data_IF_323447140756
#
_entry.id   IF_323447140756
#
_cell.length_a   1.000
_cell.length_b   1.000
_cell.length_c   1.000
_cell.angle_alpha   90.00
_cell.angle_beta   90.00
_cell.angle_gamma   90.00
#
_symmetry.space_group_name_H-M   'P 1'
#
loop_
_entity.id
_entity.type
_entity.pdbx_description
1 polymer ?
#
# COMPACT_ATOMS: atom_id res chain seq x y z
N UNK A 1 29.62 6.37 -22.68
CA UNK A 1 28.53 5.47 -22.76
C UNK A 1 27.79 5.83 -21.73
N UNK A 2 26.51 5.76 -21.70
CA UNK A 2 25.65 5.90 -20.68
C UNK A 2 25.29 4.31 -20.88
N UNK A 3 25.35 3.66 -19.54
CA UNK A 3 23.92 2.56 -19.25
C UNK A 3 22.88 2.81 -19.26
N UNK A 4 22.15 2.45 -19.63
CA UNK A 4 20.67 2.57 -19.16
C UNK A 4 20.47 2.18 -18.44
N UNK A 5 19.81 3.04 -17.41
CA UNK A 5 19.76 2.98 -15.79
C UNK A 5 18.07 2.19 -16.44
N UNK A 6 18.31 0.98 -15.67
CA UNK A 6 16.87 0.23 -15.82
C UNK A 6 16.06 0.64 -15.01
N UNK A 7 15.75 2.19 -14.42
CA UNK A 7 14.42 1.90 -13.45
C UNK A 7 12.87 1.34 -14.19
N UNK A 8 12.81 0.52 -14.45
CA UNK A 8 11.71 -0.22 -14.58
C UNK A 8 10.82 0.89 -14.34
N UNK A 9 10.18 1.45 -15.05
CA UNK A 9 8.98 2.28 -14.55
C UNK A 9 7.65 1.76 -13.94
N UNK A 10 7.94 1.33 -12.75
CA UNK A 10 6.86 0.22 -12.05
C UNK A 10 5.72 1.27 -12.50
N UNK A 11 4.48 0.66 -12.65
CA UNK A 11 2.67 1.15 -13.34
C UNK A 11 2.84 1.73 -11.67
N UNK A 12 2.44 2.92 -11.72
CA UNK A 12 2.00 3.83 -10.65
C UNK A 12 0.83 2.69 -9.33
N UNK A 13 -0.51 2.17 -10.37
CA UNK A 13 -1.59 1.48 -10.12
C UNK A 13 -0.65 -0.13 -9.58
N UNK A 14 -0.09 -0.42 -10.29
CA UNK A 14 0.48 -1.95 -9.83
C UNK A 14 1.02 -1.92 -8.47
N UNK A 15 2.25 -1.07 -8.32
CA UNK A 15 2.91 -0.27 -7.29
C UNK A 15 1.96 -0.19 -5.92
N UNK A 16 0.87 0.88 -6.18
CA UNK A 16 0.08 0.97 -5.29
C UNK A 16 -0.95 -0.18 -4.85
N UNK A 17 -1.22 -1.06 -5.72
CA UNK A 17 -1.82 -2.64 -5.15
C UNK A 17 -0.66 -3.20 -4.65
N UNK A 18 0.36 -3.45 -4.70
CA UNK A 18 1.42 -4.28 -4.20
C UNK A 18 1.80 -3.68 -3.17
N UNK A 19 1.63 -2.53 -2.68
CA UNK A 19 2.10 -1.74 -1.26
C UNK A 19 0.34 -1.87 0.18
N UNK A 20 -0.83 -1.45 -1.03
CA UNK A 20 -1.98 -2.29 0.26
C UNK A 20 -2.50 -3.29 0.12
N UNK A 21 -1.53 -4.22 -0.60
CA UNK A 21 -1.51 -5.84 -0.39
C UNK A 21 -0.98 -6.09 0.61
N UNK A 22 0.93 -5.64 0.81
CA UNK A 22 1.44 -5.72 2.00
C UNK A 22 1.09 -5.14 3.24
N UNK A 23 0.20 -3.95 3.16
CA UNK A 23 0.06 -3.13 4.49
C UNK A 23 -1.42 -4.24 5.08
N UNK A 24 -2.12 -4.73 4.22
CA UNK A 24 -3.37 -5.64 4.82
C UNK A 24 -2.53 -7.56 5.42
N UNK A 25 -0.99 -7.31 4.60
CA UNK A 25 -0.29 -8.83 5.61
C UNK A 25 0.04 -8.43 6.93
N UNK A 26 0.44 -7.64 6.63
CA UNK A 26 1.17 -6.91 7.98
C UNK A 26 -0.13 -6.24 9.26
N UNK A 27 -0.38 -5.69 9.14
CA UNK A 27 -1.89 -5.24 9.71
C UNK A 27 -2.48 -6.25 10.17
N UNK A 28 -3.11 -7.65 9.44
CA UNK A 28 -3.42 -8.85 9.72
C UNK A 28 -2.71 -9.45 10.82
N UNK A 29 -1.22 -9.53 10.76
CA UNK A 29 -0.14 -10.29 11.52
C UNK A 29 -0.38 -9.53 13.12
N UNK A 30 -0.58 -8.14 13.15
CA UNK A 30 -0.49 -7.40 13.68
C UNK A 30 -1.84 -7.18 14.50
N UNK A 31 -2.85 -8.24 14.17
CA UNK A 31 -4.37 -8.19 14.50
C UNK A 31 -5.38 -6.71 14.48
N UNK A 32 -4.86 -6.20 13.85
CA UNK A 32 -5.22 -4.52 14.06
C UNK A 32 -6.42 -4.65 13.42
N UNK A 33 -7.45 -4.00 13.57
CA UNK A 33 -9.17 -3.05 13.57
C UNK A 33 -8.77 -2.19 12.25
N UNK A 34 -9.91 -2.54 11.55
CA UNK A 34 -9.99 -1.27 10.00
C UNK A 34 -9.89 0.40 11.00
N UNK A 35 -10.44 0.24 12.28
CA UNK A 35 -10.17 1.65 12.50
C UNK A 35 -8.59 1.94 12.68
N UNK A 36 -7.91 1.05 13.40
CA UNK A 36 -6.18 1.24 13.26
C UNK A 36 -5.59 1.35 12.02
N UNK A 37 -6.13 0.30 11.43
CA UNK A 37 -5.55 0.44 10.22
C UNK A 37 -5.87 1.86 8.99
N UNK A 38 -7.10 2.45 9.36
CA UNK A 38 -6.93 4.25 8.80
C UNK A 38 -6.18 4.68 9.24
N UNK A 39 -5.66 4.71 10.87
CA UNK A 39 -5.21 5.90 11.33
C UNK A 39 -3.84 5.54 10.76
N UNK A 40 -3.29 3.90 10.77
CA UNK A 40 -2.20 3.84 10.28
C UNK A 40 -1.41 4.29 8.60
N UNK A 41 -2.19 4.05 7.76
CA UNK A 41 -2.64 4.39 6.66
C UNK A 41 -3.33 5.74 6.13
N UNK A 42 -3.13 6.91 7.22
CA UNK A 42 -3.93 8.19 6.94
C UNK A 42 -4.96 8.36 6.00
N UNK A 43 -6.09 7.23 6.53
CA UNK A 43 -6.91 7.73 5.92
C UNK A 43 -8.55 8.26 6.67
N UNK A 44 -9.18 9.43 6.63
CA UNK A 44 -10.30 9.48 6.85
C UNK A 44 -11.82 8.47 7.18
N UNK A 45 -11.69 7.64 5.86
CA UNK A 45 -13.09 6.99 5.79
C UNK A 45 -12.43 5.16 5.54
N UNK A 46 -13.31 4.39 6.71
CA UNK A 46 -13.05 2.98 6.35
C UNK A 46 -13.83 2.97 4.86
N UNK A 47 -14.41 3.64 4.31
CA UNK A 47 -14.73 3.12 3.17
C UNK A 47 -13.62 3.08 2.35
N UNK A 48 -12.56 3.66 2.05
CA UNK A 48 -11.46 3.84 1.28
C UNK A 48 -11.03 2.36 1.69
N UNK A 49 -11.02 2.23 2.63
CA UNK A 49 -9.52 0.83 2.93
C UNK A 49 -10.48 -0.64 2.47
N UNK A 50 -12.12 -0.45 3.09
CA UNK A 50 -12.65 -1.67 1.77
C UNK A 50 -12.83 -1.90 0.68
N UNK A 51 -13.02 -0.03 -0.11
CA UNK A 51 -12.57 -0.43 -1.53
C UNK A 51 -11.43 -0.63 -1.99
N UNK A 52 -10.01 -0.15 -0.98
CA UNK A 52 -8.91 -1.26 -1.45
C UNK A 52 -8.57 -2.62 -1.42
N UNK A 53 -9.33 -2.89 -0.32
CA UNK A 53 -9.67 -4.53 -0.32
C UNK A 53 -10.05 -5.04 -1.14
N UNK A 54 -11.40 -4.93 -1.61
CA UNK A 54 -11.96 -5.08 -2.77
C UNK A 54 -10.63 -5.25 -4.21
N UNK A 55 -10.37 -4.04 -4.36
CA UNK A 55 -9.39 -4.07 -5.85
C UNK A 55 -8.32 -4.41 -5.67
N UNK A 56 -7.66 -5.02 -4.44
CA UNK A 56 -7.22 -6.03 -4.33
C UNK A 56 -7.31 -7.42 -4.70
N UNK A 57 -8.62 -7.17 -4.08
CA UNK A 57 -8.87 -9.36 -4.19
C UNK A 57 -9.20 -9.34 -5.46
N UNK A 58 -9.97 -8.18 -6.50
CA UNK A 58 -10.08 -8.32 -7.61
C UNK A 58 -9.10 -7.89 -8.71
N UNK A 59 -7.28 -7.86 -8.00
CA UNK A 59 -6.76 -7.50 -8.69
C UNK A 59 -6.53 -6.58 -9.69
N UNK A 60 -7.26 -5.24 -9.51
CA UNK A 60 -7.54 -3.93 -9.57
C UNK A 60 -6.33 -3.15 -9.43
N UNK A 61 -5.85 -2.18 -10.46
CA UNK A 61 -5.08 -1.16 -10.43
C UNK A 61 -5.25 0.03 -9.06
N UNK A 62 -4.31 0.69 -8.26
CA UNK A 62 -4.63 0.93 -7.21
C UNK A 62 -4.16 2.64 -7.16
N UNK A 63 -4.43 3.72 -7.48
CA UNK A 63 -3.41 4.71 -6.96
C UNK A 63 -3.56 5.50 -6.13
N UNK A 64 -2.31 5.36 -5.39
CA UNK A 64 -2.22 5.91 -4.22
C UNK A 64 -1.80 7.42 -4.20
N UNK A 65 -1.70 8.46 -3.26
CA UNK A 65 -1.04 9.56 -3.21
C UNK A 65 0.66 9.11 -2.71
N UNK A 66 1.03 9.95 -2.89
CA UNK A 66 2.69 9.72 -2.88
C UNK A 66 2.90 9.92 -0.98
N UNK A 67 2.14 10.53 -0.11
CA UNK A 67 1.92 10.59 1.24
C UNK A 67 1.74 9.31 1.81
N UNK A 68 0.38 8.74 1.26
CA UNK A 68 0.42 6.94 1.70
C UNK A 68 0.83 5.95 1.33
N UNK A 69 1.80 6.20 -0.09
CA UNK A 69 2.21 5.42 -0.46
C UNK A 69 3.55 5.08 0.17
N UNK A 70 4.62 6.45 1.08
CA UNK A 70 5.81 6.82 1.95
C UNK A 70 5.08 6.33 3.36
N UNK A 71 3.88 6.20 3.84
CA UNK A 71 3.34 5.64 5.00
C UNK A 71 3.52 4.07 5.08
N UNK A 72 2.73 3.65 3.94
CA UNK A 72 3.27 2.11 3.95
C UNK A 72 4.73 1.60 3.37
N UNK A 73 5.68 2.18 3.03
CA UNK A 73 7.37 1.69 3.03
C UNK A 73 7.66 2.43 4.15
N UNK A 74 6.93 3.14 4.98
CA UNK A 74 7.67 3.21 6.26
C UNK A 74 7.24 1.93 7.34
N UNK A 75 6.09 1.39 7.03
CA UNK A 75 5.61 -0.02 7.77
C UNK A 75 6.08 -1.01 7.29
N UNK A 76 6.45 -1.11 6.00
CA UNK A 76 7.35 -2.15 5.05
C UNK A 76 8.90 -1.87 6.35
N UNK A 77 9.44 -1.15 6.15
CA UNK A 77 10.25 -1.17 6.85
C UNK A 77 10.47 -0.99 8.54
N UNK A 78 9.78 -1.28 9.08
CA UNK A 78 8.99 -1.40 10.32
C UNK A 78 9.68 -2.98 10.78
N UNK A 79 8.34 -3.72 9.58
CA UNK A 79 8.03 -5.06 9.81
C UNK A 79 9.07 -6.06 9.25
N UNK A 80 10.48 -5.34 8.75
CA UNK A 80 11.27 -5.84 7.69
C UNK A 80 12.49 -6.25 9.15
N UNK A 81 12.79 -4.92 9.80
CA UNK A 81 13.73 -4.77 10.73
C UNK A 81 13.72 -5.06 11.78
#
# INVERSE_FOLDING_TARGET
MHTPNTQTAIDPGLQGRVAVKLFFGITDEWALNDEQRCILAGLNSRTTLHNWRKKVASKESIKLSLDTLERMSYLAGVYKG
#
